data_IF_366095239194
#
_entry.id   IF_366095239194
#
_cell.length_a   1.000
_cell.length_b   1.000
_cell.length_c   1.000
_cell.angle_alpha   90.00
_cell.angle_beta   90.00
_cell.angle_gamma   90.00
#
_symmetry.space_group_name_H-M   'P 1'
#
loop_
_entity.id
_entity.type
_entity.pdbx_description
1 polymer ?
#
# COMPACT_ATOMS: atom_id res chain seq x y z
N UNK A 1 -15.54 -7.69 -3.35
CA UNK A 1 -14.63 -7.30 -1.90
C UNK A 1 -15.02 -7.99 -0.88
N UNK A 2 -14.71 -8.52 -0.25
CA UNK A 2 -14.57 -8.62 0.95
C UNK A 2 -13.93 -7.55 2.05
N UNK A 3 -14.82 -7.75 3.24
CA UNK A 3 -14.19 -6.84 4.75
C UNK A 3 -12.58 -6.69 4.79
N UNK A 4 -11.94 -8.48 4.89
CA UNK A 4 -10.50 -8.00 4.37
C UNK A 4 -9.67 -7.24 3.80
N UNK A 5 -10.63 -7.65 2.38
CA UNK A 5 -9.87 -6.85 1.36
C UNK A 5 -10.28 -5.28 1.44
N UNK A 6 -11.16 -4.96 1.87
CA UNK A 6 -11.44 -3.33 2.67
C UNK A 6 -10.54 -2.96 3.15
N UNK A 7 -10.80 -3.68 4.57
CA UNK A 7 -9.13 -2.86 5.01
C UNK A 7 -8.00 -2.81 4.59
N UNK A 8 -7.39 -4.02 3.98
CA UNK A 8 -6.05 -4.33 3.48
C UNK A 8 -6.22 -3.24 2.22
N UNK A 9 -7.19 -2.42 1.68
CA UNK A 9 -6.82 -0.97 0.51
C UNK A 9 -7.18 -0.02 1.37
N UNK A 10 -7.59 0.33 2.37
CA UNK A 10 -7.30 1.54 3.22
C UNK A 10 -6.27 1.24 3.80
N UNK A 11 -5.78 0.38 4.13
CA UNK A 11 -4.32 0.57 5.04
C UNK A 11 -3.83 1.17 3.41
N UNK A 12 -3.38 0.59 2.75
CA UNK A 12 -2.16 0.86 1.72
C UNK A 12 -2.71 1.96 1.58
N UNK A 13 -3.71 2.76 1.03
CA UNK A 13 -4.21 4.23 0.78
C UNK A 13 -3.72 4.87 1.81
N UNK A 14 -3.58 4.71 3.08
CA UNK A 14 -3.60 5.65 4.50
C UNK A 14 -1.78 5.61 4.43
N UNK A 15 -1.31 4.30 3.91
CA UNK A 15 0.59 4.55 4.03
C UNK A 15 0.87 5.36 2.67
N UNK A 16 0.16 4.80 1.99
CA UNK A 16 0.63 5.82 0.57
C UNK A 16 0.78 7.14 0.44
N UNK A 17 -0.83 7.53 1.55
CA UNK A 17 -0.65 9.09 1.34
C UNK A 17 -0.21 9.99 2.84
N UNK A 18 0.28 9.40 3.65
CA UNK A 18 1.06 9.38 5.17
C UNK A 18 2.67 9.19 4.93
N UNK A 19 2.92 7.82 4.79
CA UNK A 19 4.40 7.99 4.58
C UNK A 19 4.24 6.22 5.82
N UNK A 20 3.28 6.24 6.87
CA UNK A 20 3.68 5.80 7.92
C UNK A 20 2.14 4.38 7.78
N UNK A 21 2.86 3.64 8.72
CA UNK A 21 2.07 2.44 8.82
C UNK A 21 0.85 2.69 9.80
N UNK A 22 -0.52 2.55 9.54
CA UNK A 22 -1.48 2.19 10.78
C UNK A 22 -1.39 1.13 11.52
N UNK A 23 -1.24 1.21 13.04
CA UNK A 23 -1.62 0.41 13.98
C UNK A 23 -2.69 -0.50 14.21
N UNK A 24 -3.50 -0.31 13.74
CA UNK A 24 -5.05 -0.47 13.68
C UNK A 24 -5.61 -0.15 12.70
N UNK A 25 -7.08 -0.86 12.40
CA UNK A 25 -7.80 -0.51 11.03
C UNK A 25 -9.51 -0.87 11.29
N UNK A 26 -10.11 -0.26 11.43
CA UNK A 26 -11.39 -0.74 12.21
C UNK A 26 -12.65 -0.30 10.75
N UNK A 27 -13.38 -1.46 9.97
CA UNK A 27 -14.20 -1.47 9.75
C UNK A 27 -15.58 -0.68 9.72
N UNK A 28 -16.09 0.87 10.18
CA UNK A 28 -16.79 1.35 9.96
C UNK A 28 -18.64 0.83 9.21
N UNK A 29 -18.12 0.77 8.63
CA UNK A 29 -19.32 0.55 7.41
C UNK A 29 -19.10 -0.24 6.35
N UNK A 30 -19.87 -0.99 5.86
CA UNK A 30 -19.75 -2.47 5.34
C UNK A 30 -21.02 -3.15 4.44
N UNK A 31 -20.81 -2.31 3.30
CA UNK A 31 -22.59 -2.41 2.53
C UNK A 31 -22.15 -2.49 1.10
N UNK A 32 -21.86 -3.68 0.84
CA UNK A 32 -21.18 -4.18 -0.91
C UNK A 32 -22.67 -4.34 -1.64
N UNK A 33 -24.34 -3.62 -1.18
CA UNK A 33 -25.13 -3.68 -2.37
C UNK A 33 -24.78 -2.14 -2.41
N UNK A 34 -24.88 -1.45 -1.88
CA UNK A 34 -23.99 0.05 -2.19
C UNK A 34 -22.91 0.25 -3.01
N UNK A 35 -22.24 -0.46 -2.68
CA UNK A 35 -20.61 -0.48 -2.81
C UNK A 35 -19.90 0.06 -1.98
N UNK A 36 -20.12 -0.14 -0.25
CA UNK A 36 -19.41 0.86 0.06
C UNK A 36 -18.67 0.49 1.44
N UNK A 37 -17.76 0.99 1.63
CA UNK A 37 -16.73 0.68 2.49
C UNK A 37 -16.05 1.67 3.77
N UNK A 38 -16.28 1.76 4.98
CA UNK A 38 -15.83 2.93 5.14
C UNK A 38 -14.64 2.14 6.41
N UNK A 39 -13.46 2.55 6.57
CA UNK A 39 -12.38 2.57 7.55
C UNK A 39 -12.03 3.48 8.06
N UNK A 40 -11.62 3.74 9.49
CA UNK A 40 -11.35 4.03 10.27
C UNK A 40 -10.00 3.64 10.88
N UNK A 41 -8.91 5.01 11.16
CA UNK A 41 -7.61 4.77 10.92
C UNK A 41 -7.37 5.36 12.47
N UNK A 42 -7.34 4.55 13.53
CA UNK A 42 -6.34 5.87 14.71
C UNK A 42 -4.96 6.15 14.23
N UNK A 43 -4.84 7.39 14.26
CA UNK A 43 -3.49 7.65 14.23
C UNK A 43 -2.73 9.14 15.67
N UNK A 44 -1.35 9.05 15.62
CA UNK A 44 -1.31 10.16 16.65
C UNK A 44 0.04 11.41 15.95
N UNK A 45 -0.73 12.18 15.85
CA UNK A 45 -0.33 13.26 15.41
C UNK A 45 0.00 14.56 16.14
N UNK A 46 1.57 15.10 15.94
CA UNK A 46 1.89 15.64 17.08
C UNK A 46 2.15 15.68 18.74
N UNK A 47 1.64 14.39 18.87
CA UNK A 47 1.01 14.09 20.60
C UNK A 47 -0.70 14.01 20.50
N UNK A 48 -1.41 14.58 19.18
CA UNK A 48 -2.86 14.59 19.44
C UNK A 48 -3.09 13.11 18.70
N UNK A 49 -4.38 12.94 19.42
CA UNK A 49 -4.69 11.49 18.53
C UNK A 49 -5.61 12.04 17.74
N UNK A 50 -6.06 11.47 16.73
CA UNK A 50 -6.79 11.96 15.64
C UNK A 50 -7.20 10.42 14.82
N UNK A 51 -8.42 10.62 14.17
CA UNK A 51 -8.78 9.21 12.86
C UNK A 51 -8.74 10.09 11.81
N UNK A 52 -8.45 8.61 11.09
CA UNK A 52 -8.74 9.53 10.12
C UNK A 52 -9.73 7.92 9.26
N UNK A 53 -11.04 8.89 8.39
CA UNK A 53 -11.58 8.33 8.22
C UNK A 53 -10.89 7.52 6.29
N UNK A 54 -11.22 6.13 5.41
CA UNK A 54 -10.97 6.13 4.16
C UNK A 54 -12.27 5.17 3.52
N UNK A 55 -13.07 5.96 2.64
CA UNK A 55 -14.17 5.60 1.97
C UNK A 55 -13.71 4.80 0.88
N UNK A 56 -14.31 3.13 0.41
CA UNK A 56 -14.16 3.11 -0.80
C UNK A 56 -16.03 3.00 -0.83
N UNK A 57 -15.61 3.42 -2.47
CA UNK A 57 -16.85 3.27 -3.01
C UNK A 57 -16.68 2.99 -4.50
N UNK A 58 -17.02 1.18 -4.29
CA UNK A 58 -17.09 0.65 -5.42
C UNK A 58 -17.87 0.93 -7.06
N UNK A 59 -19.02 1.50 -6.93
CA UNK A 59 -20.15 2.08 -7.62
C UNK A 59 -19.54 3.26 -8.30
N UNK A 60 -18.89 4.24 -7.46
CA UNK A 60 -18.77 5.15 -7.68
C UNK A 60 -16.95 5.22 -8.68
N UNK A 61 -16.22 4.21 -8.07
CA UNK A 61 -15.18 4.45 -7.99
C UNK A 61 -14.57 5.48 -8.10
N UNK A 62 -14.58 5.42 -6.19
CA UNK A 62 -13.62 6.58 -5.70
C UNK A 62 -13.05 5.89 -4.30
N UNK A 63 -11.74 6.13 -4.08
CA UNK A 63 -11.57 6.32 -2.74
C UNK A 63 -10.50 7.28 -1.68
N UNK A 64 -11.46 7.47 -0.92
CA UNK A 64 -11.37 9.27 -0.40
C UNK A 64 -10.83 8.98 1.10
N UNK A 65 -9.51 9.80 1.24
CA UNK A 65 -9.33 9.83 2.66
C UNK A 65 -9.29 11.21 3.38
N UNK A 66 -10.16 11.25 4.21
CA UNK A 66 -10.87 12.36 5.16
C UNK A 66 -9.58 12.98 5.82
N UNK A 67 -9.05 14.21 6.54
CA UNK A 67 -8.62 14.99 6.94
C UNK A 67 -7.29 15.63 6.33
N UNK A 68 -6.52 14.62 5.18
CA UNK A 68 -6.10 14.75 3.92
C UNK A 68 -6.66 15.88 2.81
N UNK A 69 -7.94 15.37 2.75
CA UNK A 69 -8.31 15.48 1.41
C UNK A 69 -8.05 15.30 0.36
N UNK A 70 -7.60 14.40 0.60
CA UNK A 70 -7.71 13.42 -0.72
C UNK A 70 -8.21 12.10 -1.42
N UNK A 71 -8.58 12.33 -2.81
CA UNK A 71 -9.40 11.53 -3.62
C UNK A 71 -8.99 10.99 -4.61
N UNK A 72 -9.06 9.95 -4.81
CA UNK A 72 -8.38 9.11 -5.95
C UNK A 72 -9.51 8.75 -6.59
N UNK A 73 -9.10 7.95 -7.81
CA UNK A 73 -9.75 7.05 -8.34
C UNK A 73 -9.75 5.59 -7.81
N UNK A 74 -10.49 5.02 -7.72
CA UNK A 74 -10.47 3.25 -7.00
C UNK A 74 -9.68 2.32 -7.66
N UNK A 75 -10.12 2.28 -8.62
CA UNK A 75 -9.56 1.46 -10.24
C UNK A 75 -7.71 2.20 -10.21
N UNK A 76 -7.77 3.23 -10.58
CA UNK A 76 -6.15 3.77 -10.51
C UNK A 76 -5.53 3.42 -9.59
N UNK A 77 -5.53 3.85 -8.80
CA UNK A 77 -5.02 2.94 -7.03
C UNK A 77 -4.80 1.93 -7.05
N UNK A 78 -5.75 1.00 -7.33
CA UNK A 78 -5.56 -0.40 -6.94
C UNK A 78 -4.55 -1.20 -8.56
N UNK A 79 -4.72 0.09 -9.87
CA UNK A 79 -3.23 -0.58 -10.56
C UNK A 79 -2.48 0.01 -10.37
N UNK A 80 -2.01 0.54 -9.35
CA UNK A 80 -0.22 0.64 -8.75
C UNK A 80 0.31 0.17 -8.49
N UNK A 81 0.01 -1.40 -8.26
CA UNK A 81 0.24 -2.44 -7.49
C UNK A 81 0.92 -3.17 -9.36
N UNK A 82 2.14 -3.63 -8.91
CA UNK A 82 3.18 -3.89 -10.24
C UNK A 82 3.86 -5.13 -9.47
N UNK A 83 5.11 -5.85 -10.10
CA UNK A 83 5.46 -6.92 -10.11
C UNK A 83 7.07 -6.68 -9.74
N UNK A 84 7.97 -6.96 -9.01
CA UNK A 84 9.24 -6.69 -9.21
C UNK A 84 9.78 -6.99 -10.50
N UNK A 85 9.58 -8.18 -10.67
CA UNK A 85 10.45 -8.42 -12.21
C UNK A 85 9.96 -7.03 -13.19
N UNK A 86 9.51 -6.49 -13.16
CA UNK A 86 8.85 -5.35 -13.88
C UNK A 86 9.09 -3.88 -13.79
N UNK A 87 10.02 -3.94 -13.22
CA UNK A 87 10.95 -2.90 -12.54
C UNK A 87 11.89 -3.09 -13.34
N UNK A 88 12.60 -1.37 -13.44
CA UNK A 88 13.84 -1.54 -13.70
C UNK A 88 14.76 -1.09 -12.61
N UNK A 89 16.05 -1.45 -13.00
CA UNK A 89 17.40 -0.94 -11.76
C UNK A 89 17.07 0.38 -11.23
N UNK A 90 17.41 0.93 -9.78
CA UNK A 90 16.79 1.96 -9.15
C UNK A 90 15.17 2.21 -9.49
N UNK A 91 14.75 1.86 -9.72
CA UNK A 91 13.37 1.91 -9.37
C UNK A 91 12.46 1.92 -7.96
N UNK A 92 12.31 3.24 -7.47
CA UNK A 92 12.09 3.13 -5.99
C UNK A 92 10.18 2.29 -5.86
N UNK A 93 10.29 1.74 -4.74
CA UNK A 93 9.02 1.18 -4.21
C UNK A 93 8.79 0.96 -3.09
N UNK A 94 7.52 0.43 -2.69
CA UNK A 94 6.86 0.07 -1.14
C UNK A 94 6.40 -1.62 -1.34
N UNK A 95 7.03 -1.94 -0.26
CA UNK A 95 6.05 -3.58 -0.18
C UNK A 95 4.92 -3.21 0.44
N UNK A 96 4.01 -4.19 -0.10
CA UNK A 96 2.15 -4.31 0.84
C UNK A 96 2.61 -4.34 2.66
N UNK A 97 1.58 -3.07 3.25
CA UNK A 97 1.68 -3.08 4.39
C UNK A 97 3.31 -2.29 5.13
N UNK A 98 4.21 -2.01 4.30
CA UNK A 98 5.30 -1.33 4.78
C UNK A 98 5.45 -0.19 4.10
N UNK A 99 6.19 1.10 5.09
CA UNK A 99 6.44 1.86 4.65
C UNK A 99 7.63 2.69 4.18
N UNK A 100 8.70 1.40 4.44
CA UNK A 100 10.04 1.58 4.07
C UNK A 100 10.13 1.39 2.61
N UNK A 101 11.13 2.70 2.11
CA UNK A 101 11.16 2.79 0.50
C UNK A 101 12.28 1.96 0.20
N UNK A 102 12.10 0.90 -0.74
CA UNK A 102 13.48 0.35 -1.18
C UNK A 102 13.58 0.12 -2.72
N UNK A 103 14.43 0.57 -3.17
CA UNK A 103 14.89 0.72 -4.75
C UNK A 103 15.54 -0.71 -5.43
N UNK A 104 15.08 -0.98 -6.61
CA UNK A 104 14.89 -2.37 -7.34
C UNK A 104 16.93 -2.04 -7.88
N UNK A 105 17.20 -3.43 -7.55
CA UNK A 105 18.79 -3.63 -7.71
C UNK A 105 18.61 -4.67 -9.39
N UNK A 106 17.72 -5.91 -9.23
CA UNK A 106 18.00 -6.74 -10.27
C UNK A 106 17.52 -7.96 -9.91
N UNK A 107 17.49 -8.81 -11.18
CA UNK A 107 16.95 -10.07 -10.55
C UNK A 107 18.32 -11.26 -11.04
N UNK A 108 18.33 -11.78 -10.42
CA UNK A 108 20.11 -13.10 -10.37
C UNK A 108 19.32 -14.20 -10.26
N UNK A 109 20.21 -15.49 -10.74
CA UNK A 109 19.89 -16.80 -10.62
C UNK A 109 20.99 -17.85 -9.67
N UNK A 110 19.93 -18.13 -8.77
CA UNK A 110 21.07 -18.74 -7.46
C UNK A 110 20.57 -19.71 -7.09
N UNK A 111 21.53 -20.69 -7.15
CA UNK A 111 21.08 -22.44 -6.73
C UNK A 111 19.89 -22.89 -7.59
N UNK A 112 19.48 -22.63 -8.96
CA UNK A 112 18.84 -22.85 -10.19
C UNK A 112 17.43 -22.28 -9.92
N UNK A 113 17.10 -21.04 -8.79
CA UNK A 113 15.73 -20.00 -8.73
C UNK A 113 16.23 -18.95 -8.87
N UNK A 114 15.41 -17.99 -9.51
CA UNK A 114 15.40 -16.60 -9.85
C UNK A 114 15.39 -16.13 -8.49
N UNK A 115 16.25 -14.73 -8.15
CA UNK A 115 16.34 -14.35 -7.00
C UNK A 115 15.99 -12.79 -7.25
N UNK A 116 15.14 -11.75 -6.67
CA UNK A 116 14.66 -10.56 -6.92
C UNK A 116 15.30 -9.81 -6.09
N UNK A 117 16.61 -8.47 -6.35
CA UNK A 117 17.23 -8.14 -5.36
C UNK A 117 16.42 -6.69 -5.19
N UNK A 118 16.74 -5.85 -3.59
CA UNK A 118 16.18 -4.45 -3.70
C UNK A 118 16.85 -4.50 -2.52
N UNK A 119 16.81 -3.01 -2.28
CA UNK A 119 17.66 -2.57 -1.53
C UNK A 119 17.11 -1.46 -0.28
N UNK A 120 17.11 -0.81 1.00
CA UNK A 120 16.69 -0.06 1.82
C UNK A 120 17.33 1.48 0.88
N UNK A 121 16.52 2.27 0.79
CA UNK A 121 16.84 3.68 0.09
C UNK A 121 17.72 4.54 1.96
N UNK A 122 17.21 4.01 2.94
CA UNK A 122 17.61 4.93 3.97
C UNK A 122 19.22 4.05 4.28
N UNK A 123 19.52 2.96 4.82
CA UNK A 123 20.58 2.35 4.96
C UNK A 123 21.49 1.72 3.74
N UNK A 124 21.00 1.46 2.58
CA UNK A 124 21.61 0.64 1.31
C UNK A 124 21.77 -1.37 2.11
N UNK A 125 20.82 -1.21 3.14
CA UNK A 125 20.74 -3.00 3.07
C UNK A 125 20.00 -3.54 1.89
N UNK A 126 20.35 -4.93 1.27
CA UNK A 126 20.33 -5.53 0.54
C UNK A 126 19.41 -6.67 0.65
N UNK A 127 18.20 -6.72 0.27
CA UNK A 127 17.69 -8.18 0.33
C UNK A 127 17.31 -8.77 -1.16
N UNK A 128 16.95 -10.13 -1.16
CA UNK A 128 16.94 -11.10 -2.53
C UNK A 128 15.75 -11.88 -1.79
N UNK A 129 14.48 -11.91 -2.97
CA UNK A 129 13.52 -12.52 -2.89
C UNK A 129 12.96 -13.95 -3.77
N UNK A 130 12.56 -15.10 -3.32
CA UNK A 130 12.55 -16.36 -4.43
C UNK A 130 11.36 -15.89 -4.93
N UNK A 131 10.49 -14.99 -4.78
CA UNK A 131 9.37 -15.28 -5.37
C UNK A 131 9.01 -13.77 -5.91
N UNK A 132 8.28 -13.76 -7.58
CA UNK A 132 7.98 -12.32 -7.82
C UNK A 132 6.66 -11.75 -7.10
N UNK A 133 7.11 -10.86 -6.01
CA UNK A 133 6.60 -10.21 -5.37
C UNK A 133 5.94 -8.62 -5.98
N UNK A 134 3.88 -8.51 -5.40
CA UNK A 134 3.27 -7.36 -5.55
C UNK A 134 4.43 -5.96 -4.95
N UNK A 135 4.93 -5.00 -5.57
CA UNK A 135 5.05 -4.02 -4.66
C UNK A 135 4.37 -2.97 -5.21
N UNK A 136 4.18 -1.82 -4.54
CA UNK A 136 4.10 -0.51 -4.89
C UNK A 136 5.45 0.70 -5.76
N UNK A 137 5.31 1.25 -7.01
CA UNK A 137 6.24 2.02 -7.63
C UNK A 137 5.66 3.29 -6.93
N UNK A 138 6.64 4.10 -6.69
CA UNK A 138 6.79 6.00 -6.23
C UNK A 138 6.83 6.63 -7.45
#
# INVERSE_FOLDING_TARGET
MTRKQAAEIAKRYYTFNTGEMPNEVRISIYNMEDGIAKCTIPATHRGDEVIYEVELNTIANTIVMKRIENESSLADFLRTETRLSTLNKGDKFRLEGDCVVYAYYGVCERYGSLMYGFSRVDNNELFWLSNDANVYPL
#
